data_IF_186090575385
#
_entry.id   IF_186090575385
#
_cell.length_a   1.000
_cell.length_b   1.000
_cell.length_c   1.000
_cell.angle_alpha   90.00
_cell.angle_beta   90.00
_cell.angle_gamma   90.00
#
_symmetry.space_group_name_H-M   'P 1'
#
loop_
_entity.id
_entity.type
_entity.pdbx_description
1 polymer ?
#
# COMPACT_ATOMS: atom_id res chain seq x y z
N UNK A 1 -6.85 -4.21 27.33
CA UNK A 1 -5.63 -4.34 26.64
C UNK A 1 -4.46 -3.80 27.29
N UNK A 2 -3.53 -4.62 26.98
CA UNK A 2 -2.09 -4.16 27.41
C UNK A 2 -1.49 -3.58 26.58
N UNK A 3 -0.69 -2.79 26.21
CA UNK A 3 0.11 -1.88 25.62
C UNK A 3 1.58 -1.69 26.05
N UNK A 4 2.53 -2.22 25.21
CA UNK A 4 3.72 -1.78 25.88
C UNK A 4 4.73 -0.74 24.68
N UNK A 5 5.18 0.23 24.87
CA UNK A 5 5.71 1.00 23.81
C UNK A 5 7.69 1.10 24.33
N UNK A 6 8.49 0.34 23.37
CA UNK A 6 9.50 0.31 23.74
C UNK A 6 10.51 1.17 23.20
N UNK A 7 11.20 2.02 23.51
CA UNK A 7 12.09 2.93 22.69
C UNK A 7 13.58 2.02 23.09
N UNK A 8 14.21 2.02 21.97
CA UNK A 8 15.37 1.11 22.07
C UNK A 8 16.48 2.24 21.13
N UNK A 9 17.46 2.56 22.05
CA UNK A 9 18.65 3.23 21.31
C UNK A 9 19.78 2.49 20.37
N UNK A 10 20.72 3.46 20.25
CA UNK A 10 21.89 3.00 19.02
C UNK A 10 22.56 1.82 19.45
N UNK A 11 22.58 1.94 21.10
CA UNK A 11 23.30 0.72 21.89
C UNK A 11 22.98 -0.25 21.79
N UNK A 12 21.13 -0.13 22.00
CA UNK A 12 20.53 -1.65 22.14
C UNK A 12 19.87 -1.28 23.44
N UNK A 13 19.78 -0.21 24.41
CA UNK A 13 19.71 -0.35 26.06
C UNK A 13 17.59 0.31 25.33
N UNK A 14 17.11 -0.53 26.20
CA UNK A 14 15.33 -0.64 26.03
C UNK A 14 14.78 0.26 26.87
N UNK A 15 14.01 0.56 27.01
CA UNK A 15 13.38 1.77 28.09
C UNK A 15 11.82 1.92 27.21
N UNK A 16 10.85 1.25 28.72
CA UNK A 16 9.51 1.42 28.40
C UNK A 16 9.08 2.80 28.44
N UNK A 17 8.38 3.34 27.65
CA UNK A 17 8.36 5.13 27.12
C UNK A 17 6.31 4.90 27.72
N UNK A 18 5.22 3.64 27.91
CA UNK A 18 4.45 4.13 27.11
C UNK A 18 3.39 4.58 28.49
N UNK A 19 4.09 4.82 29.59
CA UNK A 19 3.37 6.03 30.11
C UNK A 19 3.90 7.61 30.15
N UNK A 20 4.41 7.34 29.13
CA UNK A 20 4.91 9.02 28.96
C UNK A 20 3.86 9.27 27.71
N UNK A 21 2.90 8.44 27.17
CA UNK A 21 2.53 8.21 26.16
C UNK A 21 0.90 8.33 26.52
N UNK A 22 -0.15 9.13 26.10
CA UNK A 22 -1.55 9.41 25.92
C UNK A 22 -2.38 8.41 24.65
N UNK A 23 -1.34 9.00 23.41
CA UNK A 23 -2.41 8.07 22.36
C UNK A 23 -1.17 7.81 21.17
N UNK A 24 -1.37 6.70 20.75
CA UNK A 24 -0.76 6.84 19.24
C UNK A 24 -1.54 6.23 18.09
N UNK A 25 -1.29 6.84 17.09
CA UNK A 25 -2.07 5.80 15.43
C UNK A 25 -0.44 5.00 14.80
N UNK A 26 -1.46 3.93 14.68
CA UNK A 26 -0.85 3.15 13.57
C UNK A 26 -1.51 2.96 12.45
N UNK A 27 -0.95 3.17 11.55
CA UNK A 27 -1.83 3.43 9.93
C UNK A 27 -1.12 2.81 9.41
N UNK A 28 -1.71 2.45 7.49
CA UNK A 28 -0.81 1.49 6.40
C UNK A 28 -2.20 2.15 5.37
N UNK A 29 -1.32 2.14 4.28
CA UNK A 29 -2.07 2.26 2.95
C UNK A 29 -1.30 1.58 2.01
N UNK A 30 -2.25 1.38 1.02
CA UNK A 30 -1.72 0.72 -0.13
C UNK A 30 -0.88 1.15 -1.03
N UNK A 31 -0.93 2.55 -1.50
CA UNK A 31 0.00 3.42 -2.27
C UNK A 31 0.86 3.81 -1.14
N UNK A 32 1.33 3.38 -0.12
CA UNK A 32 2.25 3.70 0.47
C UNK A 32 2.88 2.48 0.71
N UNK A 33 4.18 2.62 1.01
CA UNK A 33 4.93 0.98 0.88
C UNK A 33 4.95 0.88 2.48
N UNK A 34 5.52 2.12 3.20
CA UNK A 34 5.67 1.60 4.28
C UNK A 34 4.70 2.18 5.30
N UNK A 35 3.82 1.39 6.91
CA UNK A 35 3.04 1.40 7.65
C UNK A 35 3.93 2.67 8.73
N UNK A 36 3.02 3.77 9.12
CA UNK A 36 3.49 4.60 9.66
C UNK A 36 3.09 4.35 11.11
N UNK A 37 3.51 4.67 12.28
CA UNK A 37 3.66 4.83 13.75
C UNK A 37 3.60 6.38 14.23
N UNK A 38 2.71 7.26 14.95
CA UNK A 38 3.05 8.37 14.93
C UNK A 38 2.31 8.39 16.65
N UNK A 39 3.00 8.96 17.57
CA UNK A 39 2.33 9.37 18.88
C UNK A 39 3.46 10.93 19.34
N UNK A 40 2.80 11.49 20.12
CA UNK A 40 3.62 12.55 21.15
C UNK A 40 3.82 11.91 22.31
N UNK A 41 5.02 12.13 23.03
CA UNK A 41 5.33 11.76 24.48
C UNK A 41 5.90 13.13 25.00
N UNK A 42 5.87 12.75 26.41
CA UNK A 42 5.37 13.99 27.33
C UNK A 42 7.00 14.04 27.45
N UNK A 43 7.12 15.48 27.49
CA UNK A 43 9.00 16.05 27.97
C UNK A 43 8.92 17.32 28.10
N UNK A 44 9.47 17.38 29.72
CA UNK A 44 9.77 18.68 30.39
C UNK A 44 11.18 18.76 30.96
N UNK A 45 11.87 19.18 30.69
CA UNK A 45 13.14 19.47 30.90
C UNK A 45 13.38 20.78 32.08
N UNK A 46 12.31 20.78 31.97
CA UNK A 46 12.48 21.80 33.24
C UNK A 46 12.32 21.03 34.78
N UNK A 47 11.51 20.16 34.66
CA UNK A 47 11.04 19.47 35.85
C UNK A 47 12.21 18.37 36.37
N UNK A 48 12.97 18.59 37.32
CA UNK A 48 14.03 17.32 37.61
C UNK A 48 13.57 16.11 37.72
N UNK A 49 12.59 16.14 38.62
CA UNK A 49 11.81 14.86 38.51
C UNK A 49 11.01 13.97 37.74
N UNK A 50 10.52 14.45 36.82
CA UNK A 50 10.01 13.97 35.39
C UNK A 50 11.16 13.46 34.36
N UNK A 51 10.61 12.17 34.37
CA UNK A 51 11.67 11.00 33.53
C UNK A 51 11.61 11.67 32.13
N UNK A 52 12.58 12.36 31.44
CA UNK A 52 13.11 12.71 30.45
C UNK A 52 13.65 12.25 29.67
N UNK A 53 13.25 11.29 28.69
CA UNK A 53 13.96 10.75 27.88
C UNK A 53 13.79 11.01 26.71
N UNK A 54 15.39 11.02 26.14
CA UNK A 54 15.75 11.70 24.68
C UNK A 54 15.23 10.60 23.24
N UNK A 55 14.16 11.02 22.67
CA UNK A 55 14.48 10.16 21.27
C UNK A 55 15.17 10.16 20.11
N UNK A 56 15.41 9.74 19.46
CA UNK A 56 16.72 10.38 18.49
C UNK A 56 16.61 9.84 17.04
N UNK A 57 16.89 10.44 15.97
CA UNK A 57 16.46 10.07 14.53
C UNK A 57 17.16 8.77 14.33
N UNK A 58 16.89 7.87 14.13
CA UNK A 58 17.21 6.48 14.08
C UNK A 58 16.43 5.35 14.87
N UNK A 59 16.20 5.80 15.81
CA UNK A 59 16.16 5.29 16.95
C UNK A 59 15.11 3.77 17.00
N UNK A 60 14.85 2.57 17.50
CA UNK A 60 13.94 1.82 17.29
C UNK A 60 12.98 2.21 18.12
N UNK A 61 11.62 1.76 17.78
CA UNK A 61 10.35 2.06 17.98
C UNK A 61 9.93 0.62 18.04
N UNK A 62 9.63 0.10 19.01
CA UNK A 62 8.89 -1.24 19.12
C UNK A 62 7.21 -1.27 19.66
N UNK A 63 6.19 -1.32 19.58
CA UNK A 63 4.79 -1.46 19.81
C UNK A 63 4.26 -3.00 20.08
N UNK A 64 3.97 -3.57 21.31
CA UNK A 64 3.37 -4.67 21.76
C UNK A 64 1.81 -4.63 22.27
N UNK A 65 0.81 -5.14 21.36
CA UNK A 65 -0.19 -4.86 22.26
C UNK A 65 -1.09 -5.96 22.68
N UNK A 66 -1.75 -6.75 23.74
CA UNK A 66 -2.07 -7.77 24.08
C UNK A 66 -0.89 -8.93 23.81
N UNK A 67 0.64 -8.96 24.08
CA UNK A 67 1.43 -9.89 23.68
C UNK A 67 1.55 -10.10 22.39
N UNK A 68 0.96 -9.69 21.53
CA UNK A 68 1.64 -9.45 19.66
C UNK A 68 2.29 -8.65 19.60
N UNK A 69 3.36 -8.13 18.87
CA UNK A 69 3.91 -7.28 18.14
C UNK A 69 3.32 -6.54 17.26
N UNK A 70 3.09 -5.54 17.36
CA UNK A 70 1.95 -4.72 16.15
C UNK A 70 3.10 -3.89 15.17
N UNK A 71 4.27 -3.40 15.64
CA UNK A 71 4.78 -2.84 15.03
C UNK A 71 6.40 -2.46 15.45
N UNK A 72 7.35 -2.39 14.42
CA UNK A 72 8.99 -2.25 14.58
C UNK A 72 9.51 -1.30 13.46
N UNK A 73 9.79 -0.28 13.63
CA UNK A 73 10.47 0.50 13.45
C UNK A 73 11.03 1.46 14.10
N UNK A 74 11.55 2.71 12.66
CA UNK A 74 12.48 3.72 12.80
C UNK A 74 12.29 5.14 13.36
N UNK A 75 11.96 5.54 14.31
CA UNK A 75 12.10 7.71 14.22
C UNK A 75 12.72 8.02 13.17
N UNK A 76 12.08 8.71 11.96
CA UNK A 76 11.95 9.58 11.10
C UNK A 76 11.77 10.81 11.11
N UNK A 77 11.26 11.08 11.93
CA UNK A 77 10.48 12.47 12.20
C UNK A 77 10.63 12.64 13.50
N UNK A 78 11.11 13.99 14.43
CA UNK A 78 10.74 14.56 15.51
C UNK A 78 10.22 15.93 15.15
N UNK A 79 9.66 15.99 16.13
CA UNK A 79 9.41 18.13 16.78
C UNK A 79 9.31 18.12 17.95
N UNK A 80 9.71 18.92 18.48
CA UNK A 80 9.85 19.58 19.83
C UNK A 80 8.15 20.31 19.93
N UNK A 81 7.45 20.50 20.54
CA UNK A 81 6.17 21.57 20.99
C UNK A 81 6.51 21.97 22.72
N UNK A 82 7.19 23.25 22.44
CA UNK A 82 7.68 23.59 23.39
C UNK A 82 6.13 24.62 24.58
N UNK A 83 5.38 24.49 24.38
CA UNK A 83 4.24 24.64 24.46
C UNK A 83 3.29 23.98 25.47
N UNK A 84 3.42 22.77 25.14
CA UNK A 84 2.66 21.54 25.80
C UNK A 84 3.78 20.79 26.29
N UNK A 85 4.87 20.78 26.01
CA UNK A 85 5.92 20.17 26.46
C UNK A 85 6.07 18.80 26.44
N UNK A 86 5.99 18.31 25.07
CA UNK A 86 5.85 17.42 24.05
C UNK A 86 6.94 17.17 22.81
N UNK A 87 7.42 15.76 22.46
CA UNK A 87 7.90 15.65 21.26
C UNK A 87 6.59 14.51 20.58
N UNK A 88 6.51 14.96 19.38
CA UNK A 88 5.85 14.06 18.57
C UNK A 88 6.89 13.81 17.50
N UNK A 89 6.64 12.52 17.42
CA UNK A 89 7.75 11.33 16.70
C UNK A 89 6.83 10.77 15.25
N UNK A 90 7.22 10.71 14.34
CA UNK A 90 6.93 9.17 12.96
C UNK A 90 7.96 8.75 12.77
N UNK A 91 7.22 7.61 12.82
CA UNK A 91 8.34 6.03 12.84
C UNK A 91 7.81 5.42 11.61
N UNK A 92 8.53 5.13 10.97
CA UNK A 92 8.19 4.20 9.84
C UNK A 92 9.05 2.33 10.03
N UNK A 93 8.10 2.02 8.98
CA UNK A 93 9.01 0.35 9.47
C UNK A 93 10.13 0.45 8.34
N UNK A 94 10.65 -1.44 8.46
CA UNK A 94 11.23 -1.29 7.30
C UNK A 94 10.84 -1.40 5.56
N UNK A 95 9.81 -1.30 5.41
CA UNK A 95 9.38 -1.48 4.24
C UNK A 95 9.80 -0.01 3.55
N UNK A 96 9.66 1.16 4.37
CA UNK A 96 10.38 2.44 4.04
C UNK A 96 11.62 2.53 3.22
N UNK A 97 12.54 1.51 3.27
CA UNK A 97 13.92 1.63 2.74
C UNK A 97 13.79 0.68 1.17
N UNK A 98 12.88 0.07 0.75
CA UNK A 98 12.61 -0.17 0.04
C UNK A 98 11.78 0.66 -0.88
N UNK A 99 11.22 1.70 -0.47
CA UNK A 99 10.62 2.98 -0.82
C UNK A 99 11.49 3.76 -1.32
N UNK A 100 12.43 3.94 -0.77
CA UNK A 100 13.32 4.85 -0.45
C UNK A 100 14.74 4.31 -1.32
N UNK A 101 15.02 3.30 -1.47
CA UNK A 101 16.25 2.74 -2.04
C UNK A 101 16.01 2.38 -3.71
N UNK A 102 17.06 2.58 -4.54
CA UNK A 102 16.91 2.31 -5.60
C UNK A 102 17.84 1.14 -6.57
N UNK A 103 17.44 0.04 -7.42
CA UNK A 103 18.50 -1.05 -8.12
C UNK A 103 18.43 -0.54 -9.18
N UNK A 104 19.13 -1.31 -9.83
CA UNK A 104 19.11 -1.63 -11.17
C UNK A 104 19.50 -3.32 -11.57
N UNK A 105 18.31 -3.83 -11.87
CA UNK A 105 18.37 -5.44 -12.22
C UNK A 105 17.59 -5.69 -13.00
N UNK A 106 18.39 -6.71 -13.82
CA UNK A 106 17.98 -7.94 -14.88
C UNK A 106 17.24 -8.75 -14.82
N UNK A 107 16.16 -9.30 -15.00
CA UNK A 107 15.14 -10.25 -15.25
C UNK A 107 14.94 -10.79 -16.16
N UNK A 108 15.50 -11.97 -16.76
CA UNK A 108 15.66 -12.90 -18.12
C UNK A 108 14.83 -14.18 -17.59
N UNK A 109 14.14 -14.82 -17.67
CA UNK A 109 12.86 -15.89 -17.62
C UNK A 109 13.07 -16.03 -16.31
N UNK A 110 13.11 -14.75 -14.80
CA UNK A 110 12.83 -14.96 -13.80
C UNK A 110 11.68 -15.73 -13.39
N UNK A 111 11.23 -16.32 -12.58
CA UNK A 111 9.82 -16.83 -11.56
C UNK A 111 9.93 -14.95 -11.07
N UNK A 112 8.82 -15.00 -11.13
CA UNK A 112 8.31 -13.76 -10.07
C UNK A 112 8.53 -13.40 -8.37
N UNK A 113 8.24 -14.81 -8.10
CA UNK A 113 9.15 -14.93 -6.44
C UNK A 113 9.96 -14.78 -6.01
N UNK A 114 10.92 -15.29 -7.13
CA UNK A 114 12.62 -15.00 -7.37
C UNK A 114 13.01 -13.86 -7.58
N UNK A 115 12.24 -12.81 -8.98
CA UNK A 115 12.58 -12.12 -8.68
C UNK A 115 12.35 -10.57 -7.64
N UNK A 116 11.05 -11.15 -6.96
CA UNK A 116 10.88 -10.32 -5.34
C UNK A 116 11.94 -10.62 -4.26
N UNK A 117 12.31 -11.77 -4.01
CA UNK A 117 13.27 -11.99 -3.14
C UNK A 117 14.56 -11.38 -3.67
N UNK A 118 15.30 -11.52 -5.00
CA UNK A 118 16.24 -10.55 -5.39
C UNK A 118 16.18 -9.20 -5.05
N UNK A 119 15.06 -8.57 -5.42
CA UNK A 119 14.71 -6.91 -4.60
C UNK A 119 15.06 -7.21 -3.44
N UNK A 120 14.29 -8.10 -2.13
CA UNK A 120 14.22 -7.52 -1.00
C UNK A 120 15.76 -7.36 -0.60
N UNK A 121 16.37 -8.70 -0.96
CA UNK A 121 18.23 -8.73 -0.95
C UNK A 121 19.13 -7.60 -0.96
N UNK A 122 18.80 -6.86 -2.04
CA UNK A 122 19.37 -5.70 -2.52
C UNK A 122 19.78 -4.48 -1.25
N UNK A 123 18.67 -4.84 -0.16
CA UNK A 123 18.21 -3.70 0.80
C UNK A 123 17.99 -4.32 1.97
N UNK A 124 18.84 -6.20 1.94
CA UNK A 124 18.81 -6.82 3.35
C UNK A 124 17.61 -6.76 3.97
N UNK A 125 16.14 -6.94 3.41
CA UNK A 125 14.92 -6.98 4.20
C UNK A 125 14.82 -8.27 3.80
N UNK A 126 13.87 -9.01 5.31
CA UNK A 126 14.07 -10.45 5.05
C UNK A 126 12.52 -10.45 4.73
N UNK A 127 12.25 -11.92 3.86
CA UNK A 127 11.01 -12.00 3.06
C UNK A 127 10.32 -12.84 4.36
N UNK A 128 8.96 -13.07 4.32
CA UNK A 128 8.60 -14.28 5.28
C UNK A 128 7.61 -15.01 4.34
N UNK A 129 6.38 -15.65 4.35
CA UNK A 129 5.22 -15.98 3.70
C UNK A 129 5.18 -15.21 1.95
N UNK A 130 5.38 -16.37 1.00
CA UNK A 130 5.02 -16.00 -0.15
C UNK A 130 4.69 -17.22 -1.02
N UNK A 131 3.75 -16.76 -1.80
CA UNK A 131 2.53 -18.02 -2.56
C UNK A 131 3.20 -18.41 -3.31
N UNK A 132 3.42 -19.50 -4.18
CA UNK A 132 3.65 -20.16 -5.44
C UNK A 132 3.09 -19.64 -6.54
N UNK A 133 3.87 -18.28 -7.35
CA UNK A 133 2.92 -17.80 -8.34
C UNK A 133 3.99 -18.06 -9.40
N UNK A 134 3.03 -18.25 -10.47
CA UNK A 134 4.04 -19.55 -11.95
C UNK A 134 4.31 -18.34 -12.77
N UNK A 135 4.14 -17.47 -12.52
CA UNK A 135 4.20 -15.93 -13.65
C UNK A 135 5.89 -16.11 -13.67
N UNK A 136 6.51 -15.93 -15.22
CA UNK A 136 7.79 -15.76 -15.35
C UNK A 136 8.15 -14.18 -16.36
N UNK A 137 9.00 -13.32 -15.87
CA UNK A 137 9.09 -12.01 -15.82
C UNK A 137 10.23 -11.71 -16.99
N UNK A 138 10.44 -11.16 -17.79
CA UNK A 138 11.55 -10.50 -18.79
C UNK A 138 11.51 -9.20 -18.38
N UNK A 139 12.39 -8.65 -18.05
CA UNK A 139 13.05 -6.70 -17.92
C UNK A 139 13.84 -6.21 -17.31
N UNK A 140 14.34 -4.99 -18.01
CA UNK A 140 14.90 -4.52 -16.96
C UNK A 140 14.72 -3.31 -16.31
N UNK A 141 14.96 -3.46 -14.98
CA UNK A 141 14.68 -2.41 -13.81
C UNK A 141 15.89 -1.20 -14.07
N UNK A 142 15.90 -0.14 -14.22
CA UNK A 142 17.11 0.30 -14.10
C UNK A 142 16.59 1.83 -13.72
N UNK A 143 17.58 2.22 -12.65
CA UNK A 143 17.41 2.82 -11.53
C UNK A 143 15.88 3.26 -11.03
N UNK A 144 15.49 2.60 -10.83
CA UNK A 144 13.71 2.03 -9.75
C UNK A 144 14.01 1.77 -8.68
N UNK A 145 12.80 2.80 -7.93
CA UNK A 145 12.62 1.76 -6.56
C UNK A 145 12.50 0.47 -6.62
N UNK A 146 12.91 -0.28 -5.00
CA UNK A 146 12.52 -1.37 -5.44
C UNK A 146 10.53 -1.74 -5.41
N UNK A 147 10.23 -0.69 -4.74
CA UNK A 147 8.76 -0.45 -4.91
C UNK A 147 8.26 -0.12 -6.30
N UNK A 148 8.69 0.01 -7.30
CA UNK A 148 8.76 0.69 -8.31
C UNK A 148 8.95 -0.50 -9.09
N UNK A 149 10.01 -1.66 -8.72
CA UNK A 149 9.85 -2.95 -9.06
C UNK A 149 8.87 -4.26 -8.86
N UNK A 150 8.40 -4.17 -7.50
CA UNK A 150 7.13 -4.83 -7.16
C UNK A 150 6.31 -4.31 -8.16
N UNK A 151 5.97 -3.36 -8.19
CA UNK A 151 4.63 -3.05 -9.01
C UNK A 151 4.94 -3.21 -10.35
N UNK A 152 6.00 -3.50 -10.79
CA UNK A 152 6.35 -3.77 -12.55
C UNK A 152 6.23 -5.59 -12.41
N UNK A 153 6.68 -6.10 -11.41
CA UNK A 153 6.51 -8.07 -11.06
C UNK A 153 4.82 -8.47 -11.02
N UNK A 154 4.30 -7.17 -10.39
CA UNK A 154 2.27 -7.39 -10.00
C UNK A 154 1.10 -6.90 -10.69
N UNK A 155 1.80 -6.01 -11.68
CA UNK A 155 1.77 -5.75 -12.89
C UNK A 155 1.35 -7.04 -14.15
N UNK A 156 2.95 -7.25 -14.21
CA UNK A 156 2.86 -8.85 -15.45
C UNK A 156 1.64 -9.65 -14.72
N UNK A 157 2.10 -10.17 -13.63
CA UNK A 157 1.23 -11.41 -12.73
C UNK A 157 -0.16 -11.43 -12.70
N UNK A 158 -0.69 -9.81 -12.71
CA UNK A 158 -2.51 -9.45 -12.60
C UNK A 158 -2.14 -9.97 -14.54
N UNK A 159 -1.46 -9.44 -15.36
CA UNK A 159 -1.89 -9.51 -16.93
C UNK A 159 -1.70 -11.26 -17.00
N UNK A 160 -0.76 -11.90 -16.50
CA UNK A 160 -0.86 -12.58 -17.07
C UNK A 160 -1.85 -14.28 -16.33
N UNK A 161 -2.35 -14.52 -14.73
CA UNK A 161 -3.16 -15.26 -14.39
C UNK A 161 -4.27 -14.37 -13.82
N UNK A 162 -4.36 -13.07 -13.59
CA UNK A 162 -5.43 -12.29 -13.74
C UNK A 162 -5.87 -12.06 -11.96
N UNK A 163 -4.64 -12.35 -10.95
CA UNK A 163 -4.18 -12.42 -9.88
C UNK A 163 -3.44 -11.10 -9.61
N UNK A 164 -3.76 -9.70 -8.28
CA UNK A 164 -3.50 -8.68 -8.13
C UNK A 164 -2.81 -9.37 -6.56
N UNK A 165 -1.54 -8.37 -6.43
CA UNK A 165 -0.34 -8.85 -4.96
C UNK A 165 -0.27 -8.01 -4.44
N UNK A 166 -0.16 -7.32 -3.23
CA UNK A 166 0.05 -6.77 -2.68
C UNK A 166 1.34 -6.97 -1.99
N UNK A 167 2.71 -6.24 -1.28
CA UNK A 167 3.80 -6.92 -0.40
C UNK A 167 3.73 -6.05 0.90
N UNK A 168 3.51 -6.79 2.39
CA UNK A 168 3.02 -6.20 3.30
C UNK A 168 4.58 -6.90 4.44
N UNK A 169 4.62 -5.89 5.34
CA UNK A 169 5.74 -6.41 6.34
C UNK A 169 5.31 -6.40 7.76
N UNK A 170 5.21 -7.52 7.88
CA UNK A 170 4.78 -8.66 9.31
C UNK A 170 5.95 -9.23 10.11
N UNK A 171 5.75 -9.88 11.36
CA UNK A 171 6.75 -9.58 11.94
C UNK A 171 7.40 -10.89 11.43
N UNK A 172 7.17 -12.01 10.16
CA UNK A 172 8.40 -12.93 10.05
C UNK A 172 9.17 -12.29 8.70
N UNK A 173 8.33 -11.45 8.03
CA UNK A 173 9.12 -10.62 7.27
C UNK A 173 8.12 -9.86 6.29
N UNK A 174 8.93 -9.48 4.59
CA UNK A 174 7.94 -8.88 4.15
C UNK A 174 6.97 -10.01 2.89
N UNK A 175 5.51 -10.40 3.69
CA UNK A 175 4.78 -11.01 2.88
C UNK A 175 4.21 -11.07 1.89
N UNK A 176 3.33 -11.19 0.94
CA UNK A 176 2.37 -11.56 -0.70
C UNK A 176 1.62 -11.90 -0.14
N UNK A 177 0.58 -10.95 -0.18
CA UNK A 177 -0.69 -11.37 -0.37
C UNK A 177 -1.51 -10.75 -1.37
N UNK A 178 -2.38 -11.90 -1.81
CA UNK A 178 -3.05 -11.61 -2.94
C UNK A 178 -5.01 -10.82 -2.59
N UNK A 179 -4.69 -9.82 -3.37
CA UNK A 179 -6.27 -9.41 -3.55
C UNK A 179 -6.87 -9.80 -3.08
N UNK A 180 -8.29 -9.55 -2.07
CA UNK A 180 -9.62 -10.67 -1.29
C UNK A 180 -8.77 -11.52 -1.33
N UNK A 181 -7.50 -11.71 -0.59
CA UNK A 181 -7.75 -12.62 0.81
C UNK A 181 -8.79 -11.98 2.28
N UNK A 182 -9.61 -12.73 2.09
CA UNK A 182 -10.62 -12.15 3.49
C UNK A 182 -9.44 -12.82 4.74
N UNK A 183 -10.04 -12.09 5.69
CA UNK A 183 -9.93 -12.31 7.31
C UNK A 183 -11.17 -13.37 7.73
N UNK A 184 -10.35 -14.11 8.35
CA UNK A 184 -11.02 -15.14 8.34
C UNK A 184 -12.14 -15.36 10.00
N UNK A 185 -11.03 -14.61 10.89
CA UNK A 185 -12.28 -14.78 12.29
C UNK A 185 -12.78 -13.52 12.39
N UNK A 186 -13.37 -12.31 11.60
CA UNK A 186 -13.83 -11.13 11.82
C UNK A 186 -14.67 -10.49 10.98
N UNK A 187 -15.95 -10.11 10.97
CA UNK A 187 -17.14 -9.66 10.36
C UNK A 187 -17.62 -8.36 10.88
N UNK A 188 -17.52 -7.32 10.23
CA UNK A 188 -17.54 -5.85 10.89
C UNK A 188 -19.02 -5.73 11.14
N UNK A 189 -19.87 -6.03 11.91
CA UNK A 189 -21.56 -6.20 11.97
C UNK A 189 -21.97 -4.56 12.92
N UNK A 190 -22.84 -3.83 12.18
CA UNK A 190 -23.24 -2.36 12.06
C UNK A 190 -23.94 -2.74 14.04
N UNK A 191 -24.13 -3.35 14.54
CA UNK A 191 -24.84 -3.22 15.82
C UNK A 191 -23.98 -3.50 16.48
N UNK A 192 -22.34 -4.24 16.11
CA UNK A 192 -21.46 -4.27 17.71
C UNK A 192 -19.82 -3.94 17.42
N UNK A 193 -19.61 -4.09 16.18
CA UNK A 193 -18.56 -3.56 15.84
C UNK A 193 -18.21 -2.13 15.16
N UNK A 194 -19.04 -1.62 14.22
CA UNK A 194 -18.98 -0.62 14.00
C UNK A 194 -20.08 1.21 14.60
N UNK A 195 -18.75 1.94 14.33
CA UNK A 195 -19.16 2.83 15.39
C UNK A 195 -20.54 4.19 14.05
N UNK A 196 -19.42 3.74 13.16
CA UNK A 196 -19.79 4.83 12.22
C UNK A 196 -19.81 3.78 10.66
N UNK A 197 -20.71 4.81 9.41
CA UNK A 197 -20.42 4.18 8.25
C UNK A 197 -20.47 5.45 7.42
N UNK A 198 -20.23 5.59 6.23
CA UNK A 198 -19.67 6.15 4.78
C UNK A 198 -19.84 5.32 3.69
N UNK A 199 -20.63 5.96 2.64
CA UNK A 199 -20.46 5.77 1.18
C UNK A 199 -20.86 6.75 0.37
N UNK A 200 -20.12 7.09 -0.29
CA UNK A 200 -20.45 8.09 -1.58
C UNK A 200 -19.98 7.76 -2.98
N UNK A 201 -21.24 8.24 -3.77
CA UNK A 201 -20.84 8.14 -4.68
C UNK A 201 -20.64 9.47 -5.73
N UNK A 202 -19.23 9.53 -6.65
CA UNK A 202 -19.63 10.48 -7.54
C UNK A 202 -18.98 10.18 -9.08
N UNK A 203 -19.83 11.29 -9.79
CA UNK A 203 -18.79 11.49 -10.90
C UNK A 203 -18.73 12.58 -11.31
N UNK A 204 -17.68 13.36 -10.55
CA UNK A 204 -16.71 14.38 -11.24
C UNK A 204 -15.62 14.31 -11.53
N UNK A 205 -15.12 13.08 -11.70
CA UNK A 205 -13.86 13.06 -12.11
C UNK A 205 -14.45 11.76 -13.28
N UNK A 206 -15.81 11.61 -13.72
CA UNK A 206 -15.91 10.54 -14.51
C UNK A 206 -15.48 10.85 -15.77
N UNK A 207 -14.73 9.80 -16.79
CA UNK A 207 -14.50 9.96 -17.71
C UNK A 207 -15.29 8.59 -18.57
N UNK A 208 -16.05 8.83 -19.14
CA UNK A 208 -16.40 7.82 -20.14
C UNK A 208 -16.93 8.01 -21.87
N UNK A 209 -15.87 9.01 -22.20
CA UNK A 209 -15.01 8.92 -23.58
C UNK A 209 -13.69 9.09 -23.65
N UNK A 210 -13.12 8.40 -24.45
CA UNK A 210 -11.94 8.39 -25.11
C UNK A 210 -11.54 8.85 -26.03
N UNK A 211 -10.88 10.30 -26.91
CA UNK A 211 -10.42 10.41 -28.02
C UNK A 211 -9.07 10.53 -28.08
N UNK A 212 -8.69 9.06 -28.70
CA UNK A 212 -7.28 9.04 -29.57
C UNK A 212 -6.89 9.79 -30.28
N UNK A 213 -5.75 10.52 -30.00
CA UNK A 213 -5.61 11.74 -31.57
C UNK A 213 -3.72 11.49 -31.43
N UNK A 214 -3.59 11.22 -33.06
CA UNK A 214 -1.93 11.37 -33.50
C UNK A 214 -0.88 12.21 -32.58
N UNK A 215 0.15 12.53 -33.47
CA UNK A 215 1.10 13.70 -32.40
C UNK A 215 0.63 14.70 -33.27
N UNK A 216 -0.15 15.00 -34.45
CA UNK A 216 -0.34 16.15 -35.02
C UNK A 216 -1.99 16.47 -34.68
N UNK A 217 -2.89 15.85 -33.69
CA UNK A 217 -4.23 16.22 -33.32
C UNK A 217 -5.03 15.46 -33.68
N UNK A 218 -5.42 14.59 -35.12
CA UNK A 218 -5.95 14.02 -35.96
C UNK A 218 -6.42 12.83 -34.71
N UNK A 219 -8.02 12.78 -34.71
CA UNK A 219 -8.77 11.49 -34.33
C UNK A 219 -8.50 10.29 -34.81
N UNK A 220 -7.81 9.49 -34.05
CA UNK A 220 -7.44 7.90 -34.12
C UNK A 220 -8.40 6.75 -34.09
N UNK A 221 -8.97 7.17 -33.16
CA UNK A 221 -9.99 6.06 -32.41
C UNK A 221 -11.04 6.92 -31.31
N UNK A 222 -12.39 6.95 -30.88
CA UNK A 222 -13.53 7.01 -29.93
C UNK A 222 -13.26 5.80 -29.69
N UNK A 223 -13.19 5.50 -28.21
CA UNK A 223 -13.60 4.72 -26.51
C UNK A 223 -14.67 5.41 -26.22
N UNK A 224 -16.13 4.72 -26.10
CA UNK A 224 -17.37 5.01 -25.71
C UNK A 224 -17.88 4.17 -24.65
N UNK A 225 -18.17 4.62 -23.24
CA UNK A 225 -19.10 3.54 -22.50
C UNK A 225 -20.48 4.36 -22.35
N UNK A 226 -21.08 3.70 -23.73
CA UNK A 226 -22.53 4.52 -24.08
C UNK A 226 -23.71 4.12 -22.90
N UNK A 227 -23.56 3.76 -22.12
CA UNK A 227 -24.85 3.28 -21.01
C UNK A 227 -24.42 4.40 -20.08
N UNK A 228 -23.03 4.91 -19.78
CA UNK A 228 -22.61 5.76 -18.66
C UNK A 228 -23.20 7.20 -19.60
N UNK A 229 -22.79 7.18 -20.58
CA UNK A 229 -23.20 8.68 -21.61
C UNK A 229 -24.84 8.46 -21.62
N UNK A 230 -25.06 7.82 -22.20
CA UNK A 230 -27.02 7.78 -21.92
C UNK A 230 -27.39 8.46 -20.88
N UNK A 231 -26.70 7.82 -19.64
CA UNK A 231 -27.58 8.50 -18.11
C UNK A 231 -26.70 9.98 -17.39
N UNK A 232 -25.55 10.22 -17.94
CA UNK A 232 -24.89 11.09 -17.42
C UNK A 232 -24.34 12.23 -18.22
N UNK A 233 -24.41 12.12 -19.30
CA UNK A 233 -23.73 12.81 -20.73
C UNK A 233 -22.62 12.59 -20.73
N UNK A 234 -21.65 13.39 -21.62
CA UNK A 234 -20.43 13.11 -22.22
C UNK A 234 -19.52 14.01 -21.51
N UNK A 235 -18.72 13.11 -20.27
CA UNK A 235 -17.21 13.32 -19.98
C UNK A 235 -15.97 12.84 -20.75
N UNK A 236 -15.49 13.67 -21.77
CA UNK A 236 -14.43 13.64 -22.54
C UNK A 236 -12.93 13.79 -22.02
N UNK A 237 -12.01 12.33 -21.96
CA UNK A 237 -10.23 12.51 -21.65
C UNK A 237 -10.05 12.40 -23.10
N UNK A 238 -8.53 13.15 -23.40
CA UNK A 238 -8.00 12.81 -24.60
C UNK A 238 -6.65 12.30 -24.53
N UNK A 239 -6.44 10.68 -25.01
CA UNK A 239 -5.34 10.29 -25.04
C UNK A 239 -4.52 10.62 -26.79
N UNK A 240 -2.88 11.13 -25.66
CA UNK A 240 -1.97 11.29 -27.02
C UNK A 240 -1.26 9.90 -27.39
N UNK A 241 -1.92 9.60 -29.05
CA UNK A 241 -0.91 8.19 -28.82
C UNK A 241 0.70 8.47 -28.82
N UNK A 242 1.07 7.39 -28.01
CA UNK A 242 2.71 7.89 -28.10
C UNK A 242 3.17 6.83 -29.38
N UNK A 243 4.59 7.58 -29.95
CA UNK A 243 4.54 6.98 -31.56
C UNK A 243 5.81 5.90 -30.45
N UNK A 244 5.63 4.82 -31.73
CA UNK A 244 6.43 3.73 -31.71
C UNK A 244 7.77 3.83 -31.93
N UNK A 245 8.42 3.15 -30.75
CA UNK A 245 9.98 3.49 -31.28
C UNK A 245 10.51 2.87 -32.64
N UNK A 246 11.17 4.29 -32.91
CA UNK A 246 11.18 3.78 -34.28
C UNK A 246 12.85 3.00 -34.52
N UNK A 247 12.68 1.60 -35.04
CA UNK A 247 13.74 0.70 -35.47
C UNK A 247 14.60 2.00 -36.13
N UNK A 248 15.36 2.38 -35.67
CA UNK A 248 16.84 3.07 -36.28
C UNK A 248 17.48 1.99 -37.34
N UNK A 249 17.12 1.97 -38.26
CA UNK A 249 17.58 0.97 -39.67
C UNK A 249 19.04 1.22 -39.71
N UNK A 250 19.64 0.24 -39.11
CA UNK A 250 21.21 0.32 -38.85
C UNK A 250 21.61 0.31 -40.00
N UNK A 251 22.24 1.80 -40.39
CA UNK A 251 23.18 2.32 -41.42
C UNK A 251 24.21 1.40 -41.09
N UNK A 252 25.09 0.41 -41.96
CA UNK A 252 26.30 -0.39 -42.40
C UNK A 252 27.59 1.50 -42.24
N UNK A 253 28.03 1.53 -41.41
CA UNK A 253 29.80 1.88 -41.17
C UNK A 253 30.37 1.94 -39.92
N UNK A 254 31.14 0.72 -39.59
CA UNK A 254 32.50 0.40 -38.63
C UNK A 254 33.01 1.13 -37.78
N UNK A 255 33.04 1.51 -36.60
CA UNK A 255 34.14 0.41 -35.91
C UNK A 255 34.00 0.08 -34.71
N UNK A 256 34.35 -0.44 -33.65
CA UNK A 256 34.56 -1.61 -32.91
C UNK A 256 35.25 -1.15 -31.22
N UNK A 257 34.73 -0.10 -30.96
CA UNK A 257 35.15 -0.04 -29.71
C UNK A 257 34.17 0.46 -28.48
N UNK A 258 34.12 -0.64 -27.59
CA UNK A 258 33.50 -0.13 -25.97
C UNK A 258 31.99 -1.00 -25.87
N UNK A 259 32.07 -1.39 -24.73
CA UNK A 259 30.64 -2.75 -24.53
C UNK A 259 29.53 -2.25 -24.62
N UNK A 260 28.89 -2.36 -25.35
CA UNK A 260 27.64 -2.07 -25.70
C UNK A 260 26.44 -2.32 -24.59
N UNK A 261 25.64 -1.74 -23.45
CA UNK A 261 25.22 -1.95 -23.01
C UNK A 261 23.96 -2.41 -23.52
N UNK A 262 23.15 -3.30 -22.68
CA UNK A 262 21.93 -3.83 -23.56
C UNK A 262 21.13 -3.21 -23.78
N UNK A 263 20.80 -3.01 -25.32
CA UNK A 263 19.53 -1.83 -25.00
C UNK A 263 18.09 -2.46 -24.71
N UNK A 264 17.59 -1.61 -23.84
CA UNK A 264 16.40 -1.99 -23.51
C UNK A 264 15.59 -2.87 -24.59
N UNK A 265 14.56 -3.99 -24.02
CA UNK A 265 13.58 -4.51 -25.59
C UNK A 265 12.29 -3.67 -24.80
N UNK A 266 12.24 -2.63 -26.10
CA UNK A 266 10.86 -1.67 -26.36
C UNK A 266 10.09 -2.91 -26.77
N UNK A 267 9.56 -3.06 -25.75
CA UNK A 267 7.91 -3.34 -26.19
C UNK A 267 7.03 -2.57 -26.77
N UNK A 268 6.59 -2.50 -27.79
CA UNK A 268 5.33 -1.90 -28.64
C UNK A 268 4.17 -1.68 -27.62
N UNK A 269 4.17 -0.22 -27.64
CA UNK A 269 3.08 0.13 -26.67
C UNK A 269 2.18 0.44 -26.82
N UNK A 270 1.32 -0.28 -26.51
CA UNK A 270 -0.44 -1.00 -26.66
C UNK A 270 -1.07 0.58 -26.29
N UNK A 271 -1.18 0.89 -27.16
CA UNK A 271 -2.01 2.35 -27.00
C UNK A 271 -3.52 2.83 -26.81
N UNK A 272 -4.05 1.58 -27.65
CA UNK A 272 -5.44 0.98 -27.07
C UNK A 272 -6.02 0.66 -25.72
N UNK A 273 -4.88 -0.08 -25.39
CA UNK A 273 -5.02 -0.46 -23.50
C UNK A 273 -5.10 0.45 -22.93
N UNK A 274 -3.95 1.33 -22.88
CA UNK A 274 -3.57 2.86 -22.10
C UNK A 274 -4.86 3.89 -22.77
N UNK A 275 -5.34 4.03 -23.86
CA UNK A 275 -6.89 5.10 -24.04
C UNK A 275 -7.69 4.01 -23.13
N UNK A 276 -8.07 3.14 -23.23
CA UNK A 276 -9.10 2.16 -22.73
C UNK A 276 -8.97 2.56 -21.12
N UNK A 277 -7.80 2.54 -20.43
CA UNK A 277 -7.96 2.78 -18.95
C UNK A 277 -7.73 4.30 -18.22
N UNK A 278 -7.99 5.07 -19.15
CA UNK A 278 -8.40 5.93 -18.78
C UNK A 278 -9.82 6.37 -18.58
N UNK A 279 -11.01 5.19 -19.31
CA UNK A 279 -12.06 5.52 -19.06
C UNK A 279 -12.27 5.25 -17.17
N UNK A 280 -13.22 6.23 -16.93
CA UNK A 280 -13.53 5.88 -15.12
C UNK A 280 -14.52 6.32 -14.90
N UNK A 281 -15.45 5.34 -14.32
CA UNK A 281 -16.93 5.22 -13.97
C UNK A 281 -17.36 5.82 -12.74
N UNK A 282 -18.23 5.81 -12.39
CA UNK A 282 -18.91 6.39 -11.02
C UNK A 282 -17.81 6.23 -9.67
N UNK A 283 -16.97 7.30 -9.01
CA UNK A 283 -15.80 7.20 -8.43
C UNK A 283 -17.05 6.16 -7.07
N UNK A 284 -16.37 5.67 -6.72
CA UNK A 284 -17.15 5.00 -4.72
C UNK A 284 -16.38 4.93 -3.67
N UNK A 285 -16.44 5.83 -2.89
CA UNK A 285 -15.50 5.72 -1.40
C UNK A 285 -16.31 5.39 -0.49
N UNK A 286 -15.98 4.33 0.07
CA UNK A 286 -16.61 3.81 1.39
C UNK A 286 -15.52 3.56 2.63
N UNK A 287 -16.36 3.54 3.55
CA UNK A 287 -15.44 3.91 4.98
C UNK A 287 -16.03 3.43 5.88
N UNK A 288 -15.31 2.73 7.14
CA UNK A 288 -15.86 2.83 8.12
C UNK A 288 -14.88 3.26 9.48
N UNK A 289 -15.39 3.85 10.58
CA UNK A 289 -14.93 3.22 12.06
C UNK A 289 -15.54 2.40 12.29
N UNK A 290 -14.75 1.64 13.25
CA UNK A 290 -14.72 0.72 14.22
C UNK A 290 -14.09 0.32 15.28
N UNK A 291 -15.00 -0.54 16.51
CA UNK A 291 -14.11 -1.09 17.52
C UNK A 291 -12.61 -1.90 16.88
N UNK A 292 -11.35 -1.40 17.17
CA UNK A 292 -10.26 -2.13 16.61
C UNK A 292 -10.11 -3.33 16.70
N UNK A 293 -9.65 -3.78 15.93
CA UNK A 293 -9.09 -5.26 15.05
C UNK A 293 -8.08 -5.62 14.12
N UNK A 294 -6.96 -5.51 15.04
CA UNK A 294 -5.12 -5.60 14.78
C UNK A 294 -5.50 -6.05 13.31
N UNK A 295 -5.87 -7.08 13.14
CA UNK A 295 -5.97 -7.91 11.60
C UNK A 295 -6.95 -7.31 10.33
N UNK A 296 -7.37 -5.93 10.97
CA UNK A 296 -7.77 -5.37 9.73
C UNK A 296 -6.76 -4.63 9.21
N UNK A 297 -6.10 -4.62 8.25
CA UNK A 297 -4.93 -4.01 7.77
C UNK A 297 -4.64 -3.94 6.42
N UNK A 298 -4.26 -3.02 5.75
CA UNK A 298 -4.23 -2.68 4.62
C UNK A 298 -4.05 -3.58 3.63
N UNK A 299 -4.29 -3.69 2.65
CA UNK A 299 -3.67 -5.40 1.67
C UNK A 299 -4.85 -6.51 1.94
N UNK A 300 -5.43 -6.63 2.73
CA UNK A 300 -6.32 -8.09 3.13
C UNK A 300 -7.98 -7.27 2.76
N UNK A 301 -8.79 -7.92 2.95
CA UNK A 301 -10.32 -7.93 3.02
C UNK A 301 -10.82 -8.21 3.87
N UNK A 302 -12.50 -7.48 4.25
CA UNK A 302 -13.10 -7.59 5.57
C UNK A 302 -14.43 -8.16 5.23
N UNK A 303 -14.94 -8.80 5.92
CA UNK A 303 -16.40 -8.70 5.65
C UNK A 303 -17.10 -7.78 6.66
N UNK A 304 -18.27 -6.74 5.84
CA UNK A 304 -19.26 -6.06 6.49
C UNK A 304 -20.36 -6.42 6.15
N UNK A 305 -21.01 -6.10 7.37
CA UNK A 305 -22.71 -6.24 7.74
C UNK A 305 -23.33 -5.26 8.46
N UNK A 306 -23.24 -3.98 7.59
CA UNK A 306 -23.66 -2.69 7.97
C UNK A 306 -25.04 -2.56 7.05
N UNK A 307 -25.68 -1.58 7.14
CA UNK A 307 -27.08 -1.33 6.38
C UNK A 307 -26.99 -1.09 4.75
N UNK A 308 -26.13 -0.19 5.02
CA UNK A 308 -25.46 0.36 3.61
C UNK A 308 -24.16 0.22 2.89
N UNK A 309 -23.18 -0.82 3.87
CA UNK A 309 -22.23 -2.00 3.33
C UNK A 309 -22.35 -2.77 3.91
N UNK A 310 -22.75 -3.72 2.83
CA UNK A 310 -23.00 -5.44 2.88
C UNK A 310 -22.23 -6.02 1.90
N UNK A 311 -20.72 -6.97 2.50
CA UNK A 311 -20.09 -7.76 1.47
C UNK A 311 -19.07 -7.50 1.93
N UNK A 312 -18.13 -8.24 0.82
CA UNK A 312 -16.78 -8.83 1.02
C UNK A 312 -16.10 -7.17 0.81
N UNK A 313 -15.10 -6.54 1.00
CA UNK A 313 -14.80 -5.03 1.05
C UNK A 313 -12.62 -5.38 0.91
N UNK A 314 -12.11 -4.64 0.39
CA UNK A 314 -10.96 -5.02 0.18
C UNK A 314 -10.20 -3.40 0.93
N UNK A 315 -9.55 -3.69 1.93
CA UNK A 315 -8.99 -2.24 2.98
C UNK A 315 -7.93 -2.02 2.36
N UNK A 316 -8.42 -0.37 1.17
CA UNK A 316 -7.63 0.28 0.62
C UNK A 316 -6.16 0.80 1.81
N UNK A 317 -6.92 1.83 2.87
CA UNK A 317 -5.99 1.93 3.68
C UNK A 317 -6.81 2.26 5.66
N UNK A 318 -5.67 2.03 6.46
CA UNK A 318 -6.44 1.61 7.94
C UNK A 318 -5.65 2.76 8.43
N UNK A 319 -6.21 3.06 9.54
CA UNK A 319 -5.77 3.28 10.67
C UNK A 319 -6.46 3.38 12.05
N UNK A 320 -5.63 2.68 13.13
CA UNK A 320 -5.80 1.84 14.08
C UNK A 320 -5.17 3.56 14.95
N UNK A 321 -5.89 3.83 15.93
CA UNK A 321 -6.12 4.57 17.15
C UNK A 321 -6.06 4.10 18.85
N UNK A 322 -5.08 4.17 18.98
CA UNK A 322 -4.94 3.64 21.27
C UNK A 322 -4.95 4.46 22.02
N UNK A 323 -6.14 5.25 22.65
CA UNK A 323 -5.91 6.09 23.47
C UNK A 323 -6.67 5.52 24.74
N UNK A 324 -6.15 6.02 25.82
CA UNK A 324 -7.24 5.66 27.37
C UNK A 324 -7.64 4.11 27.31
N UNK A 325 -6.68 3.01 26.79
CA UNK A 325 -7.80 1.60 26.80
C UNK A 325 -8.43 1.39 25.95
N UNK A 326 -8.72 2.31 24.94
CA UNK A 326 -9.74 1.72 23.92
C UNK A 326 -8.56 1.37 22.52
N UNK A 327 -9.16 0.56 21.62
CA UNK A 327 -9.06 0.72 20.82
C UNK A 327 -9.73 0.70 18.90
N UNK A 328 -9.28 2.02 18.39
CA UNK A 328 -10.54 2.20 17.17
C UNK A 328 -9.29 1.74 16.11
N UNK A 329 -10.72 1.59 14.77
CA UNK A 329 -10.04 1.59 13.46
C UNK A 329 -10.84 2.49 12.72
N UNK A 330 -10.36 2.82 11.75
CA UNK A 330 -10.83 3.55 10.59
C UNK A 330 -10.25 2.78 8.96
N UNK A 331 -11.20 2.68 8.47
CA UNK A 331 -10.84 1.99 7.12
C UNK A 331 -11.54 2.53 6.53
N UNK A 332 -10.71 2.59 5.09
CA UNK A 332 -10.94 2.88 3.62
C UNK A 332 -11.25 1.95 2.74
N UNK A 333 -12.29 1.68 2.32
CA UNK A 333 -12.43 0.31 1.84
C UNK A 333 -13.15 0.67 0.06
N UNK A 334 -12.91 -0.74 -0.53
CA UNK A 334 -13.35 -0.96 -1.94
C UNK A 334 -14.20 -2.39 -1.94
N UNK A 335 -15.22 -2.38 -2.70
CA UNK A 335 -15.99 -3.37 -2.98
C UNK A 335 -15.42 -4.55 -3.57
N UNK A 336 -15.44 -5.49 -3.23
CA UNK A 336 -14.73 -6.78 -3.84
C UNK A 336 -16.11 -7.53 -4.40
N UNK A 337 -16.97 -8.15 -3.86
CA UNK A 337 -17.97 -9.28 -3.99
C UNK A 337 -19.08 -9.12 -2.42
N UNK A 338 -19.89 -9.66 -2.99
CA UNK A 338 -21.01 -10.31 -2.14
C UNK A 338 -20.31 -10.88 -1.09
N UNK A 339 -20.95 -11.16 0.50
CA UNK A 339 -20.43 -11.99 1.05
C UNK A 339 -20.84 -13.68 0.46
N UNK A 340 -20.30 -14.69 1.00
CA UNK A 340 -20.78 -15.91 0.64
C UNK A 340 -21.72 -16.40 2.25
N UNK A 341 -23.18 -17.24 1.20
CA UNK A 341 -23.73 -17.71 2.43
C UNK A 341 -22.73 -18.63 3.22
N UNK A 342 -22.26 -18.61 4.50
CA UNK A 342 -21.00 -19.48 5.57
C UNK A 342 -19.83 -18.67 5.84
N UNK A 343 -19.37 -17.86 5.39
CA UNK A 343 -18.19 -17.36 5.76
C UNK A 343 -18.80 -16.08 6.74
N UNK A 344 -20.10 -16.14 7.32
CA UNK A 344 -21.16 -15.75 8.76
C UNK A 344 -21.31 -16.14 9.34
N UNK A 345 -21.38 -17.89 9.34
CA UNK A 345 -21.38 -18.72 10.67
C UNK A 345 -20.79 -19.04 11.31
N UNK A 346 -19.47 -18.47 11.34
CA UNK A 346 -18.42 -19.11 12.28
C UNK A 346 -17.60 -18.13 13.58
N UNK A 347 -18.75 -17.41 14.00
CA UNK A 347 -18.77 -16.59 15.36
C UNK A 347 -20.06 -16.24 16.02
N UNK A 348 -20.92 -17.53 16.21
CA UNK A 348 -22.04 -17.96 17.17
C UNK A 348 -21.36 -19.41 17.43
N UNK A 349 -20.65 -19.35 18.68
CA UNK A 349 -20.95 -20.26 19.73
C UNK A 349 -19.24 -20.40 20.84
N UNK A 350 -18.81 -19.60 21.17
CA UNK A 350 -18.06 -19.85 23.00
C UNK A 350 -18.28 -18.52 23.68
#
# INVERSE_FOLDING_TARGET
MITLIEHINEKDERVDITHLISKFTWSGDREEAARKLEFSYAYNPKDISFPNYLIDLGDRIEVTVDNAKIFTGRVFFRKRNTNDNTYDITCYDGMIYLAKSKVSLVFNATNVVDAFKRVCAEVEVSVGNLPEIPTVVNFVADKKTCTEVFQMLFEKTKADIQKDYTAILLADGINLVEKGTVIEEYIARGTYDVISSSHSESIEEMVNRVKTVDAVGNVIRIDNEDELIKKYGIFQDIYKNQPEPKEKKATKKKKPSTISTPKEPKFPVDNAAKAKAKIKGIKMESSISAIGNMQCISGYSVVIEEEQLKGVFFIKSDTHTFENNTHTMELNLEYIREAEEGEGEGAEEK
#
